data_IF_197485940835
#
_entry.id   IF_197485940835
#
_cell.length_a   1.000
_cell.length_b   1.000
_cell.length_c   1.000
_cell.angle_alpha   90.00
_cell.angle_beta   90.00
_cell.angle_gamma   90.00
#
_symmetry.space_group_name_H-M   'P 1'
#
loop_
_entity.id
_entity.type
_entity.pdbx_description
1 polymer ?
#
# COMPACT_ATOMS: atom_id res chain seq x y z
N UNK A 1 16.97 0.56 38.82
CA UNK A 1 16.74 -0.56 37.53
C UNK A 1 15.73 -1.26 37.37
N UNK A 2 14.59 -0.84 37.27
CA UNK A 2 12.96 -1.92 36.85
C UNK A 2 13.04 -2.26 35.63
N UNK A 3 13.55 -4.37 35.33
CA UNK A 3 13.32 -4.83 34.40
C UNK A 3 12.11 -4.66 34.29
N UNK A 4 11.53 -4.69 33.04
CA UNK A 4 10.25 -4.44 32.18
C UNK A 4 9.62 -5.57 32.25
N UNK A 5 9.34 -6.39 33.14
CA UNK A 5 8.80 -8.01 32.57
C UNK A 5 7.32 -7.91 32.06
N UNK A 6 7.39 -8.33 30.62
CA UNK A 6 6.22 -8.71 29.90
C UNK A 6 4.79 -9.01 30.75
N UNK A 7 4.89 -9.87 32.01
CA UNK A 7 3.71 -9.58 32.94
C UNK A 7 3.10 -8.43 33.26
N UNK A 8 4.03 -7.73 33.45
CA UNK A 8 3.55 -5.93 33.95
C UNK A 8 2.71 -5.27 33.19
N UNK A 9 3.76 -5.15 32.06
CA UNK A 9 3.16 -4.93 30.49
C UNK A 9 1.44 -5.49 30.18
N UNK A 10 1.76 -6.37 30.30
CA UNK A 10 -0.18 -7.03 29.97
C UNK A 10 -0.96 -6.58 30.95
N UNK A 11 -0.67 -6.43 32.34
CA UNK A 11 -1.66 -6.15 33.44
C UNK A 11 -1.53 -4.74 32.98
N UNK A 12 -0.81 -4.08 32.47
CA UNK A 12 -1.18 -2.66 32.29
C UNK A 12 -2.15 -2.32 31.22
N UNK A 13 -1.64 -2.72 30.08
CA UNK A 13 -2.46 -2.92 28.97
C UNK A 13 -3.80 -3.66 29.33
N UNK A 14 -4.38 -3.90 30.17
CA UNK A 14 -5.29 -4.40 30.40
C UNK A 14 -6.19 -3.91 31.48
N UNK A 15 -5.55 -2.12 31.57
CA UNK A 15 -6.39 -1.34 31.80
C UNK A 15 -6.26 -1.03 33.70
N UNK A 16 -5.00 -2.01 34.23
CA UNK A 16 -4.83 -2.31 35.67
C UNK A 16 -3.70 -1.56 35.71
N UNK A 17 -4.10 -0.64 37.23
CA UNK A 17 -3.34 0.60 37.87
C UNK A 17 -1.40 0.10 38.00
N UNK A 18 -0.86 0.80 37.91
CA UNK A 18 0.65 0.69 37.98
C UNK A 18 1.42 -0.25 39.17
N UNK A 19 0.46 0.43 39.86
CA UNK A 19 1.16 0.04 41.39
C UNK A 19 0.94 -1.78 41.46
N UNK A 20 -0.60 -1.85 41.55
CA UNK A 20 -1.24 -3.43 41.30
C UNK A 20 -0.47 -4.13 40.39
N UNK A 21 -0.12 -3.92 39.28
CA UNK A 21 0.90 -4.59 38.16
C UNK A 21 1.93 -4.82 38.09
N UNK A 22 2.37 -3.82 39.21
CA UNK A 22 3.95 -4.28 39.08
C UNK A 22 3.97 -5.38 40.53
N UNK A 23 2.82 -4.90 41.64
CA UNK A 23 3.47 -5.71 42.58
C UNK A 23 2.60 -7.79 42.47
N UNK A 24 1.48 -7.45 41.50
CA UNK A 24 0.81 -8.84 40.94
C UNK A 24 2.22 -9.51 40.02
N UNK A 25 3.03 -8.76 39.12
CA UNK A 25 4.04 -8.99 38.52
C UNK A 25 5.37 -9.35 38.59
N UNK A 26 5.46 -9.53 40.10
CA UNK A 26 7.31 -9.96 40.66
C UNK A 26 6.96 -10.83 41.01
N UNK A 27 7.88 -11.72 40.29
CA UNK A 27 8.50 -12.70 40.37
C UNK A 27 7.32 -13.93 39.62
N UNK A 28 6.23 -13.31 39.14
CA UNK A 28 5.17 -14.34 38.45
C UNK A 28 4.78 -13.87 36.99
N UNK A 29 4.44 -15.50 36.46
CA UNK A 29 4.32 -15.35 35.06
C UNK A 29 3.06 -14.84 34.96
N UNK A 30 2.93 -14.64 33.61
CA UNK A 30 0.68 -14.02 33.28
C UNK A 30 0.21 -15.60 33.61
N UNK A 31 0.68 -17.06 33.44
CA UNK A 31 0.26 -18.08 33.86
C UNK A 31 -0.53 -18.43 35.39
N UNK A 32 0.89 -17.73 35.98
CA UNK A 32 0.57 -17.87 37.22
C UNK A 32 -0.96 -16.76 37.92
N UNK A 33 -0.42 -15.52 36.96
CA UNK A 33 -1.72 -14.61 37.55
C UNK A 33 -3.02 -14.47 37.51
N UNK A 34 -2.95 -15.20 36.11
CA UNK A 34 -4.55 -15.72 35.43
C UNK A 34 -5.35 -17.00 36.69
N UNK A 35 -4.51 -17.27 37.85
CA UNK A 35 -5.08 -18.38 38.50
C UNK A 35 -5.43 -18.06 39.69
N UNK A 36 -4.89 -16.93 40.05
CA UNK A 36 -4.95 -16.40 41.65
C UNK A 36 -6.59 -16.23 42.27
N UNK A 37 -7.06 -16.39 42.74
CA UNK A 37 -8.31 -15.77 43.69
C UNK A 37 -8.24 -14.90 43.49
N UNK A 38 -9.64 -13.90 43.93
CA UNK A 38 -9.54 -12.76 44.42
C UNK A 38 -9.06 -12.57 45.71
N UNK A 39 -9.41 -13.71 46.90
CA UNK A 39 -8.54 -13.49 48.05
C UNK A 39 -6.99 -13.47 48.05
N UNK A 40 -6.53 -14.50 46.77
CA UNK A 40 -4.81 -14.09 46.96
C UNK A 40 -4.46 -12.98 45.92
N UNK A 41 -5.03 -12.33 45.66
CA UNK A 41 -5.06 -10.86 45.06
C UNK A 41 -4.82 -9.77 45.89
N UNK A 42 -6.19 -10.01 46.77
CA UNK A 42 -6.40 -8.84 47.65
C UNK A 42 -5.16 -8.84 48.84
N UNK A 43 -4.91 -9.96 49.27
CA UNK A 43 -3.50 -10.55 49.80
C UNK A 43 -2.11 -9.87 49.14
N UNK A 44 -1.95 -9.98 48.29
CA UNK A 44 -0.45 -9.79 47.14
C UNK A 44 -0.86 -8.48 47.47
N UNK A 45 -1.93 -7.42 46.88
CA UNK A 45 -1.74 -6.64 46.25
C UNK A 45 -2.01 -5.32 47.78
N UNK A 46 -2.33 -6.26 48.92
CA UNK A 46 -2.23 -5.42 50.36
C UNK A 46 -3.68 -4.63 50.10
N UNK A 47 -5.33 -4.78 49.60
CA UNK A 47 -6.20 -4.17 49.07
C UNK A 47 -7.69 -4.45 49.42
N UNK A 48 -8.34 -3.84 49.56
CA UNK A 48 -9.78 -4.50 49.78
C UNK A 48 -10.08 -5.55 48.97
N UNK A 49 -11.53 -6.04 49.35
CA UNK A 49 -12.10 -7.49 48.47
C UNK A 49 -12.79 -6.62 47.80
N UNK A 50 -13.00 -6.00 47.48
CA UNK A 50 -14.18 -4.99 46.23
C UNK A 50 -12.89 -4.26 44.88
N UNK A 51 -12.02 -4.03 45.42
CA UNK A 51 -11.03 -4.07 44.05
C UNK A 51 -9.99 -4.53 43.89
N UNK A 52 -9.62 -5.89 44.43
CA UNK A 52 -9.14 -7.31 44.21
C UNK A 52 -10.12 -7.90 43.18
N UNK A 53 -11.26 -8.11 43.54
CA UNK A 53 -12.46 -8.43 42.97
C UNK A 53 -12.51 -7.59 41.31
N UNK A 54 -12.29 -6.46 41.31
CA UNK A 54 -12.25 -5.83 40.00
C UNK A 54 -10.77 -6.18 39.12
N UNK A 55 -9.96 -6.51 39.97
CA UNK A 55 -9.15 -6.69 39.29
C UNK A 55 -9.57 -8.48 38.82
N UNK A 56 -9.43 -9.11 39.18
CA UNK A 56 -9.75 -10.11 39.32
C UNK A 56 -10.79 -10.62 37.90
N UNK A 57 -11.99 -9.92 37.94
CA UNK A 57 -12.67 -9.83 36.92
C UNK A 57 -12.14 -9.04 35.41
N UNK A 58 -11.18 -8.22 35.37
CA UNK A 58 -10.42 -7.68 34.16
C UNK A 58 -9.24 -8.85 33.78
N UNK A 59 -9.01 -9.70 34.69
CA UNK A 59 -8.10 -10.57 34.07
C UNK A 59 -8.93 -11.81 33.80
N UNK A 60 -10.02 -12.81 34.19
CA UNK A 60 -11.13 -13.18 34.20
C UNK A 60 -11.64 -12.62 32.25
N UNK A 61 -12.23 -11.34 32.47
CA UNK A 61 -12.70 -10.84 31.18
C UNK A 61 -11.73 -10.91 29.92
N UNK A 62 -10.20 -11.01 30.24
CA UNK A 62 -9.18 -11.06 29.25
C UNK A 62 -9.21 -12.27 29.28
N UNK A 63 -9.51 -13.60 29.83
CA UNK A 63 -8.97 -14.48 29.74
C UNK A 63 -10.61 -15.65 28.85
N UNK A 64 -11.78 -14.32 29.31
CA UNK A 64 -13.18 -14.90 28.52
C UNK A 64 -13.25 -14.19 27.10
N UNK A 65 -12.35 -13.33 26.86
CA UNK A 65 -12.02 -12.48 25.47
C UNK A 65 -11.06 -13.70 24.55
N UNK A 66 -10.18 -14.36 25.17
CA UNK A 66 -9.50 -15.61 24.44
C UNK A 66 -10.15 -17.13 24.50
N UNK A 67 -11.01 -17.08 25.50
CA UNK A 67 -11.73 -18.38 25.29
C UNK A 67 -13.33 -18.45 24.48
N UNK A 68 -13.54 -17.32 23.75
CA UNK A 68 -14.59 -17.06 22.97
C UNK A 68 -14.40 -17.61 21.66
N UNK A 69 -12.62 -17.96 21.68
CA UNK A 69 -12.01 -18.58 20.21
C UNK A 69 -12.70 -20.16 20.55
N UNK A 70 -13.07 -20.77 21.26
CA UNK A 70 -13.34 -22.18 21.56
C UNK A 70 -14.50 -22.24 23.26
N UNK A 71 -15.56 -22.59 22.72
CA UNK A 71 -16.71 -23.45 23.21
C UNK A 71 -18.24 -23.31 22.91
N UNK A 72 -18.87 -24.32 22.62
CA UNK A 72 -20.51 -24.27 22.66
C UNK A 72 -21.19 -24.26 23.58
N UNK A 73 -22.21 -23.44 24.08
CA UNK A 73 -23.34 -24.05 24.33
C UNK A 73 -23.60 -24.43 26.06
N UNK A 74 -23.69 -23.28 27.61
CA UNK A 74 -24.75 -23.97 27.89
C UNK A 74 -25.02 -23.02 29.24
N UNK A 75 -26.26 -22.80 28.64
CA UNK A 75 -27.14 -21.21 29.45
C UNK A 75 -28.49 -20.95 29.43
N UNK A 76 -29.55 -20.44 30.08
CA UNK A 76 -30.66 -20.95 30.01
C UNK A 76 -31.82 -20.32 28.80
N UNK A 77 -32.50 -21.16 27.81
CA UNK A 77 -32.84 -21.09 27.05
C UNK A 77 -34.22 -20.33 27.20
N UNK A 78 -34.09 -19.03 26.81
CA UNK A 78 -35.23 -17.86 26.53
C UNK A 78 -35.59 -18.44 25.08
N UNK A 79 -36.64 -19.04 24.68
CA UNK A 79 -37.79 -18.45 23.96
C UNK A 79 -38.02 -17.44 22.80
N UNK A 80 -37.07 -16.50 22.90
CA UNK A 80 -37.39 -15.11 22.21
C UNK A 80 -37.67 -15.82 20.48
N UNK A 81 -38.81 -15.39 20.44
CA UNK A 81 -39.53 -15.84 18.93
C UNK A 81 -38.32 -14.40 18.34
N UNK A 82 -37.70 -14.14 17.67
CA UNK A 82 -37.06 -13.30 17.04
C UNK A 82 -37.75 -13.06 15.92
N UNK A 83 -39.02 -11.88 15.42
CA UNK A 83 -40.07 -11.65 14.53
C UNK A 83 -38.76 -11.64 13.30
N UNK A 84 -38.32 -12.57 12.27
CA UNK A 84 -37.49 -12.07 11.22
C UNK A 84 -37.95 -11.58 10.61
N UNK A 85 -38.44 -10.22 10.41
CA UNK A 85 -38.51 -9.39 9.21
C UNK A 85 -38.14 -10.31 8.08
N UNK A 86 -38.87 -10.62 7.02
CA UNK A 86 -38.79 -11.27 6.10
C UNK A 86 -38.03 -10.15 5.27
N UNK A 87 -36.88 -11.10 4.86
CA UNK A 87 -35.24 -9.71 5.06
C UNK A 87 -34.30 -10.16 5.19
N UNK A 88 -34.52 -10.40 6.78
CA UNK A 88 -32.94 -10.50 7.27
C UNK A 88 -32.11 -11.43 7.29
N UNK A 89 -32.08 -12.31 6.35
CA UNK A 89 -31.76 -12.94 6.43
C UNK A 89 -30.60 -13.72 5.05
N UNK A 90 -30.19 -12.20 4.59
CA UNK A 90 -29.37 -12.29 3.60
C UNK A 90 -28.26 -11.20 3.74
N UNK A 91 -27.73 -10.69 5.08
CA UNK A 91 -26.57 -9.54 5.37
C UNK A 91 -25.83 -10.23 5.87
N UNK A 92 -25.47 -10.98 5.99
CA UNK A 92 -24.38 -11.72 6.86
C UNK A 92 -23.22 -12.72 6.92
N UNK A 93 -23.46 -13.13 5.43
CA UNK A 93 -21.95 -13.29 4.76
C UNK A 93 -21.20 -11.87 4.00
N UNK A 94 -20.61 -11.50 4.47
CA UNK A 94 -20.17 -10.50 4.53
C UNK A 94 -18.80 -11.27 3.27
N UNK A 95 -19.07 -10.75 2.28
CA UNK A 95 -17.83 -11.48 1.28
C UNK A 95 -16.79 -11.32 1.65
N UNK A 96 -16.15 -12.10 2.50
CA UNK A 96 -14.61 -12.07 2.85
C UNK A 96 -13.55 -12.16 1.87
N UNK A 97 -14.18 -12.63 0.43
CA UNK A 97 -13.42 -12.38 -0.74
C UNK A 97 -13.77 -10.79 -1.27
N UNK A 98 -13.25 -9.67 -1.33
CA UNK A 98 -13.30 -9.08 -2.61
C UNK A 98 -13.30 -9.48 -3.63
N UNK A 99 -13.66 -9.35 -4.41
CA UNK A 99 -14.27 -9.54 -5.79
C UNK A 99 -12.88 -9.18 -7.19
N UNK A 100 -11.81 -10.19 -7.20
CA UNK A 100 -10.78 -9.39 -7.60
C UNK A 100 -11.13 -8.76 -8.98
N UNK A 101 -10.52 -7.50 -9.43
CA UNK A 101 -10.96 -7.16 -10.28
C UNK A 101 -10.33 -8.04 -11.94
N UNK A 102 -10.77 -8.70 -12.73
CA UNK A 102 -10.15 -9.37 -13.70
C UNK A 102 -9.31 -8.23 -14.46
N UNK A 103 -8.00 -8.72 -14.85
CA UNK A 103 -6.98 -8.55 -15.09
C UNK A 103 -6.99 -7.94 -16.83
N UNK A 104 -7.23 -6.32 -16.74
CA UNK A 104 -7.41 -5.80 -18.32
C UNK A 104 -6.45 -5.51 -19.03
N UNK A 105 -5.56 -6.80 -19.53
CA UNK A 105 -4.32 -6.35 -19.89
C UNK A 105 -4.58 -5.21 -21.51
N UNK A 106 -5.47 -5.27 -22.05
CA UNK A 106 -6.01 -3.89 -22.97
C UNK A 106 -5.59 -2.60 -22.48
N UNK A 107 -5.84 -2.60 -21.08
CA UNK A 107 -5.77 -1.17 -20.36
C UNK A 107 -4.75 -0.98 -20.00
N UNK A 108 -3.66 -1.97 -19.40
CA UNK A 108 -2.53 -2.01 -19.13
C UNK A 108 -1.36 -1.61 -20.25
N UNK A 109 -1.84 -2.07 -20.83
CA UNK A 109 -0.59 -2.33 -22.80
C UNK A 109 -1.16 -0.42 -23.29
N UNK A 110 -1.95 0.09 -23.05
CA UNK A 110 -2.40 1.27 -23.56
C UNK A 110 -1.66 2.64 -22.08
N UNK A 111 -1.50 1.89 -21.31
CA UNK A 111 -0.52 2.55 -20.03
C UNK A 111 0.59 3.19 -20.49
N UNK A 112 1.01 1.96 -21.48
CA UNK A 112 2.71 2.66 -22.14
C UNK A 112 2.48 3.32 -23.29
N UNK A 113 1.26 3.71 -23.94
CA UNK A 113 1.55 4.78 -24.87
C UNK A 113 1.28 5.96 -24.95
N UNK A 114 1.98 7.16 -25.28
CA UNK A 114 1.77 8.57 -25.20
C UNK A 114 0.47 9.03 -25.28
N UNK A 115 0.73 10.23 -24.20
CA UNK A 115 -0.56 10.67 -24.25
C UNK A 115 -1.12 11.37 -25.86
N UNK A 116 -0.53 11.79 -26.60
CA UNK A 116 -0.65 12.31 -27.93
C UNK A 116 -0.65 10.79 -29.20
N UNK A 117 -0.66 10.05 -28.27
CA UNK A 117 -0.61 8.51 -29.74
C UNK A 117 -1.93 8.49 -30.45
N UNK A 118 -3.02 9.11 -29.97
CA UNK A 118 -4.27 9.08 -30.69
C UNK A 118 -4.33 10.23 -31.83
N UNK A 119 -3.92 10.97 -31.18
CA UNK A 119 -3.37 12.38 -32.13
C UNK A 119 -3.15 12.37 -33.79
N UNK A 120 -3.48 13.03 -34.73
CA UNK A 120 -3.31 12.92 -36.32
C UNK A 120 -1.67 12.98 -36.59
N UNK A 121 -1.25 14.10 -36.03
CA UNK A 121 -0.03 14.44 -36.24
C UNK A 121 0.90 13.09 -35.84
N UNK A 122 0.67 12.49 -34.72
CA UNK A 122 1.59 12.24 -34.13
C UNK A 122 1.28 10.60 -34.59
N UNK A 123 0.19 10.12 -35.21
CA UNK A 123 0.34 9.18 -35.86
C UNK A 123 0.92 9.03 -37.14
N UNK A 124 0.80 10.32 -38.01
CA UNK A 124 1.31 10.53 -38.97
C UNK A 124 3.24 10.84 -39.41
N UNK A 125 3.25 11.13 -37.91
CA UNK A 125 5.06 11.30 -37.96
C UNK A 125 5.59 9.84 -37.57
N UNK A 126 5.07 9.13 -36.86
CA UNK A 126 4.98 7.38 -36.26
C UNK A 126 5.13 6.26 -37.29
N UNK A 127 3.94 6.98 -38.02
CA UNK A 127 3.90 6.33 -40.02
C UNK A 127 5.32 6.67 -40.23
N UNK A 128 5.52 7.60 -40.70
CA UNK A 128 6.89 8.39 -41.53
C UNK A 128 8.19 7.19 -40.98
N UNK A 129 8.11 7.38 -39.56
CA UNK A 129 9.43 6.60 -38.89
C UNK A 129 9.39 5.34 -38.95
N UNK A 130 8.25 4.63 -39.10
CA UNK A 130 7.84 3.04 -39.18
C UNK A 130 8.27 2.62 -40.69
N UNK A 131 8.15 3.17 -41.54
CA UNK A 131 8.04 4.09 -42.90
C UNK A 131 9.69 3.98 -43.71
N UNK A 132 10.35 4.46 -42.67
CA UNK A 132 12.22 5.12 -42.65
C UNK A 132 12.69 3.97 -41.92
N UNK A 133 12.20 2.78 -40.96
CA UNK A 133 12.62 1.42 -40.72
C UNK A 133 13.96 1.92 -39.78
N UNK A 134 13.68 2.92 -38.97
CA UNK A 134 14.52 3.61 -37.92
C UNK A 134 14.55 3.40 -36.58
N UNK A 135 15.14 3.11 -35.48
CA UNK A 135 14.85 2.81 -33.87
C UNK A 135 15.35 4.09 -33.20
N UNK A 136 15.77 5.37 -34.15
CA UNK A 136 16.74 6.51 -33.88
C UNK A 136 15.96 7.26 -33.03
N UNK A 137 14.34 7.14 -33.40
CA UNK A 137 13.53 8.27 -32.77
C UNK A 137 12.48 7.45 -31.85
N UNK A 138 12.24 7.97 -30.17
CA UNK A 138 11.74 7.69 -29.14
C UNK A 138 10.43 8.28 -29.11
N UNK A 139 9.55 7.93 -28.84
CA UNK A 139 8.22 8.54 -28.30
C UNK A 139 8.08 9.94 -27.94
N UNK A 140 9.19 10.01 -26.68
CA UNK A 140 9.12 11.26 -26.60
C UNK A 140 9.71 12.36 -27.44
N UNK A 141 10.74 12.20 -28.34
CA UNK A 141 11.03 13.08 -30.02
C UNK A 141 9.59 12.74 -29.95
N UNK A 142 9.00 12.04 -30.68
CA UNK A 142 7.68 12.21 -30.84
C UNK A 142 6.56 13.13 -30.68
N UNK A 143 6.18 13.02 -29.26
CA UNK A 143 5.26 13.67 -28.28
C UNK A 143 6.36 15.29 -28.78
N UNK A 144 7.53 15.41 -28.07
CA UNK A 144 8.14 17.41 -28.61
C UNK A 144 7.85 17.64 -30.06
N UNK A 145 8.35 16.84 -30.60
CA UNK A 145 8.02 17.08 -32.42
C UNK A 145 6.32 17.88 -32.95
N UNK A 146 5.46 16.64 -32.30
CA UNK A 146 3.97 17.13 -32.11
C UNK A 146 3.46 17.97 -31.37
N UNK A 147 4.23 18.40 -30.38
CA UNK A 147 4.01 19.45 -29.99
C UNK A 147 4.13 20.45 -30.26
N UNK A 148 5.16 20.78 -31.00
CA UNK A 148 5.84 21.82 -31.52
C UNK A 148 5.58 22.53 -33.05
N UNK A 149 4.56 21.20 -33.96
CA UNK A 149 3.94 21.30 -34.70
C UNK A 149 2.34 21.92 -34.70
N UNK A 150 1.79 21.48 -33.04
CA UNK A 150 0.71 21.85 -32.84
C UNK A 150 1.33 23.41 -32.40
N UNK A 151 1.93 24.36 -31.87
CA UNK A 151 2.52 25.36 -31.51
C UNK A 151 2.26 26.30 -33.03
N UNK A 152 2.68 25.91 -34.39
CA UNK A 152 2.71 25.80 -35.49
C UNK A 152 1.18 25.83 -36.14
N UNK A 153 0.13 26.12 -35.40
CA UNK A 153 -1.13 25.61 -35.62
C UNK A 153 -1.29 24.77 -36.73
N UNK A 154 -0.70 23.81 -37.09
CA UNK A 154 -1.07 23.00 -37.66
C UNK A 154 -1.43 21.64 -37.35
N UNK A 155 -2.70 21.37 -37.68
CA UNK A 155 -4.07 19.88 -36.76
C UNK A 155 -3.47 18.93 -37.43
N UNK A 156 -2.60 18.91 -38.61
CA UNK A 156 -2.68 17.35 -39.49
C UNK A 156 -1.36 17.70 -40.42
N UNK A 157 -0.86 17.17 -40.66
CA UNK A 157 0.32 16.86 -41.89
C UNK A 157 0.10 15.45 -42.69
N UNK A 158 0.04 16.12 -43.96
CA UNK A 158 0.15 15.10 -45.42
C UNK A 158 1.24 14.32 -44.84
N UNK A 159 1.24 12.87 -46.11
CA UNK A 159 2.19 11.89 -45.80
C UNK A 159 3.61 12.48 -46.35
N UNK A 160 4.15 13.34 -47.60
CA UNK A 160 4.68 13.85 -47.98
C UNK A 160 5.50 14.94 -46.77
N UNK A 161 4.87 15.87 -45.93
CA UNK A 161 5.16 16.65 -44.94
C UNK A 161 5.77 15.92 -43.91
N UNK A 162 5.40 14.88 -43.57
CA UNK A 162 5.37 13.98 -42.54
C UNK A 162 6.98 13.49 -42.63
N UNK A 163 7.48 12.65 -43.69
CA UNK A 163 8.31 12.01 -44.65
C UNK A 163 9.44 12.82 -44.36
N UNK A 164 9.44 14.58 -44.89
CA UNK A 164 10.18 15.56 -44.85
C UNK A 164 10.84 15.85 -43.81
N UNK A 165 9.83 15.90 -42.46
CA UNK A 165 9.89 16.30 -41.20
C UNK A 165 11.02 15.56 -40.65
N UNK A 166 10.21 14.28 -40.74
CA UNK A 166 11.08 13.72 -40.34
C UNK A 166 12.76 13.03 -40.78
N UNK A 167 12.80 13.20 -41.89
CA UNK A 167 13.62 13.29 -42.98
C UNK A 167 15.08 13.96 -42.29
N UNK A 168 14.32 15.66 -42.05
CA UNK A 168 15.11 16.31 -41.63
C UNK A 168 16.06 16.36 -40.05
N UNK A 169 14.76 16.03 -39.02
CA UNK A 169 15.24 15.73 -37.85
C UNK A 169 16.10 14.88 -37.71
N UNK A 170 16.22 13.75 -38.83
CA UNK A 170 17.11 12.50 -38.88
C UNK A 170 18.30 12.91 -39.11
N UNK A 171 18.68 13.71 -40.20
CA UNK A 171 19.89 14.27 -40.21
C UNK A 171 20.24 15.13 -39.28
N UNK A 172 19.25 15.77 -38.21
CA UNK A 172 19.91 16.81 -37.59
C UNK A 172 20.32 15.99 -36.04
N UNK A 173 19.64 14.78 -36.11
CA UNK A 173 19.90 13.42 -35.15
C UNK A 173 21.17 13.02 -35.04
N UNK A 174 21.34 12.62 -36.47
CA UNK A 174 23.00 12.02 -37.39
C UNK A 174 23.98 12.95 -36.75
N UNK A 175 23.78 14.34 -37.45
CA UNK A 175 24.57 15.37 -36.93
C UNK A 175 24.89 15.53 -35.72
N UNK A 176 23.90 15.52 -34.66
CA UNK A 176 24.43 15.80 -33.30
C UNK A 176 24.89 14.83 -32.44
N UNK A 177 24.93 13.37 -33.06
CA UNK A 177 25.65 12.41 -32.39
C UNK A 177 27.25 12.55 -31.84
N UNK A 178 27.56 12.29 -31.30
CA UNK A 178 28.77 12.11 -30.79
C UNK A 178 29.77 11.05 -31.97
N UNK A 179 30.76 11.39 -31.98
CA UNK A 179 31.81 10.76 -32.67
C UNK A 179 32.53 9.55 -32.18
N UNK A 180 32.38 8.42 -32.39
CA UNK A 180 32.26 7.11 -31.85
C UNK A 180 33.99 7.25 -30.88
N UNK A 181 35.08 7.76 -31.52
CA UNK A 181 36.55 7.90 -31.44
C UNK A 181 36.71 8.94 -30.39
N UNK A 182 35.85 9.85 -30.17
CA UNK A 182 36.09 11.51 -29.27
C UNK A 182 36.25 10.77 -27.58
N UNK A 183 37.36 11.78 -27.42
CA UNK A 183 38.24 11.89 -26.07
C UNK A 183 36.78 11.83 -24.82
N UNK A 184 35.66 11.77 -25.18
CA UNK A 184 34.80 12.29 -23.95
C UNK A 184 34.86 12.42 -22.42
N UNK A 185 35.93 10.78 -22.25
CA UNK A 185 36.24 11.10 -20.40
C UNK A 185 37.04 12.26 -20.08
N UNK A 186 37.57 12.81 -21.52
CA UNK A 186 38.51 13.90 -21.13
C UNK A 186 37.92 15.30 -20.79
N UNK A 187 37.47 15.66 -21.62
CA UNK A 187 36.82 16.64 -22.38
C UNK A 187 35.29 16.77 -21.41
N UNK A 188 34.87 15.90 -20.83
CA UNK A 188 34.33 16.01 -19.25
C UNK A 188 34.69 16.55 -18.35
N UNK A 189 35.82 16.15 -17.95
CA UNK A 189 36.73 16.25 -16.61
C UNK A 189 37.09 17.55 -17.09
N UNK A 190 37.78 18.14 -17.99
CA UNK A 190 37.98 19.56 -18.46
C UNK A 190 36.68 20.57 -18.53
N UNK A 191 35.59 19.89 -18.81
CA UNK A 191 34.56 21.07 -18.55
C UNK A 191 33.82 21.46 -17.04
N UNK A 192 33.95 19.84 -16.28
CA UNK A 192 33.67 20.05 -14.70
C UNK A 192 34.34 21.15 -14.24
N UNK A 193 35.84 20.71 -14.78
CA UNK A 193 37.12 21.30 -13.83
C UNK A 193 37.24 23.16 -14.53
N UNK A 194 36.28 23.25 -15.53
CA UNK A 194 36.65 24.38 -16.32
C UNK A 194 35.47 25.30 -16.11
N UNK A 195 34.61 26.56 -15.56
CA UNK A 195 33.53 26.57 -15.59
C UNK A 195 33.23 28.30 -16.04
#
# INVERSE_FOLDING_TARGET
MVVKSATKKKLMDLGIAENFAHTLANDRKWDDVKVLSAQDIAQVCETDSETAGSIRDTIEGALKKNRAAGSEATGPTTNVRLKRRAGTRTRSRAKTAADLETYNVDKKLRSFDDELADDAVYKSLKAAVDDLGTNRFSDKILHDMTVAIHDRNMKKLTKKQATTVVADAYAALDKASIDPFEAAGIITAQSIGEP
#
